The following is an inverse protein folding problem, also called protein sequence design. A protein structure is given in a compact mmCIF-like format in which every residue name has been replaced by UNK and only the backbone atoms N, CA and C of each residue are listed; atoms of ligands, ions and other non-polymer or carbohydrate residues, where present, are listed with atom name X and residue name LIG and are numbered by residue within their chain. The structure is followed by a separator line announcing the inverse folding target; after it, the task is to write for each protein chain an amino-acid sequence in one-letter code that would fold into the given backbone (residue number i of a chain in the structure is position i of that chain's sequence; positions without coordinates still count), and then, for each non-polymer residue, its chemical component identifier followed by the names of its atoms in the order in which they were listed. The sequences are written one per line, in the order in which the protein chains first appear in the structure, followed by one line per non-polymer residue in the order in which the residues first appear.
data_IF_148350522719
#
_entry.id   IF_148350522719
#
_cell.length_a   1.000
_cell.length_b   1.000
_cell.length_c   1.000
_cell.angle_alpha   90.00
_cell.angle_beta   90.00
_cell.angle_gamma   90.00
#
_symmetry.space_group_name_H-M   'P 1'
#
loop_
_entity.id
_entity.type
_entity.pdbx_description
1 polymer ?
#
# COMPACT_ATOMS: atom_id res chain seq x y z
N UNK A 1 43.78 19.51 39.04
CA UNK A 1 44.28 18.28 39.82
C UNK A 1 43.13 17.28 38.93
N UNK A 2 44.45 16.43 38.87
CA UNK A 2 44.93 14.89 37.65
C UNK A 2 43.88 13.99 38.77
N UNK A 3 42.82 13.83 37.57
CA UNK A 3 43.05 11.28 37.40
C UNK A 3 41.95 11.51 36.86
N UNK A 4 42.12 10.63 35.81
CA UNK A 4 41.42 9.58 35.42
C UNK A 4 41.02 7.89 35.75
N UNK A 5 40.62 6.88 35.81
CA UNK A 5 39.27 6.15 35.54
C UNK A 5 39.31 5.18 36.79
N UNK A 6 38.28 4.44 37.74
CA UNK A 6 38.09 3.58 38.01
C UNK A 6 37.17 2.37 37.68
N UNK A 7 37.95 1.56 36.99
CA UNK A 7 37.12 0.22 36.40
C UNK A 7 36.89 -0.64 37.69
N UNK A 8 35.57 -1.04 37.80
CA UNK A 8 35.39 -2.73 38.93
C UNK A 8 34.67 -3.75 38.18
N UNK A 9 35.61 -4.49 38.07
CA UNK A 9 34.97 -5.88 37.78
C UNK A 9 34.30 -6.46 37.77
N UNK A 10 33.27 -7.02 36.64
CA UNK A 10 32.79 -8.27 37.13
C UNK A 10 32.98 -9.37 36.59
N UNK A 11 33.09 -10.64 36.99
CA UNK A 11 33.47 -12.20 36.59
C UNK A 11 32.42 -12.07 36.16
N UNK A 12 32.73 -13.21 34.90
CA UNK A 12 31.48 -14.17 34.38
C UNK A 12 31.92 -15.59 33.56
N UNK A 13 32.43 -16.37 34.05
CA UNK A 13 33.23 -17.32 33.64
C UNK A 13 32.12 -18.22 32.87
N UNK A 14 32.80 -18.91 31.22
CA UNK A 14 32.27 -20.15 31.12
C UNK A 14 30.89 -20.76 30.58
N UNK A 15 31.23 -20.49 28.94
CA UNK A 15 30.58 -21.95 28.42
C UNK A 15 30.50 -21.43 27.12
N UNK A 16 31.34 -22.45 25.91
CA UNK A 16 31.58 -23.19 24.67
C UNK A 16 30.36 -22.81 23.93
N UNK A 17 31.50 -22.33 22.88
CA UNK A 17 31.12 -22.02 21.66
C UNK A 17 31.70 -23.59 21.19
N UNK A 18 30.60 -24.35 20.20
CA UNK A 18 30.62 -25.34 19.34
C UNK A 18 30.00 -25.15 17.94
N UNK A 19 30.84 -24.24 17.08
CA UNK A 19 31.10 -24.55 15.54
C UNK A 19 31.44 -25.85 15.15
N UNK A 20 29.93 -26.55 14.91
CA UNK A 20 30.27 -27.98 14.22
C UNK A 20 30.37 -27.95 12.47
N UNK A 21 31.42 -28.09 11.42
CA UNK A 21 31.37 -28.02 10.28
C UNK A 21 32.36 -29.24 9.85
N UNK A 22 31.29 -30.22 9.66
CA UNK A 22 31.49 -31.45 9.12
C UNK A 22 31.89 -31.48 7.58
N UNK A 23 32.83 -31.32 7.31
CA UNK A 23 33.80 -31.30 6.21
C UNK A 23 33.54 -33.02 5.81
N UNK A 24 32.94 -33.30 4.77
CA UNK A 24 33.18 -34.72 3.86
C UNK A 24 34.00 -34.71 2.74
N UNK A 25 35.31 -35.57 3.37
CA UNK A 25 35.87 -35.09 2.73
C UNK A 25 36.10 -36.47 1.34
N UNK A 26 35.54 -36.12 0.21
CA UNK A 26 36.21 -37.14 -0.68
C UNK A 26 36.73 -36.83 -1.47
N UNK A 27 38.20 -37.63 -1.97
CA UNK A 27 39.03 -37.14 -3.30
C UNK A 27 39.73 -38.54 -3.37
N UNK A 28 39.42 -39.36 -4.15
CA UNK A 28 39.69 -40.79 -4.17
C UNK A 28 41.66 -40.04 -5.05
N UNK A 29 42.78 -41.41 -4.63
CA UNK A 29 43.63 -41.14 -5.40
C UNK A 29 44.67 -42.13 -4.40
N UNK A 30 44.76 -43.32 -5.00
CA UNK A 30 45.80 -44.64 -5.42
C UNK A 30 46.88 -44.73 -4.57
N UNK A 31 47.13 -46.08 -5.03
CA UNK A 31 48.22 -46.86 -4.75
C UNK A 31 48.98 -47.34 -2.86
N UNK A 32 48.54 -48.64 -2.54
CA UNK A 32 50.23 -49.02 -2.63
C UNK A 32 49.43 -51.16 -1.99
N UNK A 33 49.60 -52.18 -2.88
CA UNK A 33 49.81 -53.33 -3.41
C UNK A 33 50.50 -53.80 -1.62
N UNK A 34 49.87 -54.55 -0.76
CA UNK A 34 50.62 -56.30 0.30
C UNK A 34 50.27 -56.71 0.43
N UNK A 35 50.51 -58.26 -0.06
CA UNK A 35 50.02 -59.65 0.32
C UNK A 35 49.56 -60.11 1.93
N UNK A 36 48.30 -60.69 2.57
CA UNK A 36 48.66 -60.75 3.68
C UNK A 36 47.24 -61.49 4.16
N UNK A 37 47.16 -63.04 4.31
CA UNK A 37 46.47 -63.81 4.94
C UNK A 37 45.14 -63.94 4.99
N UNK A 38 44.37 -64.86 4.83
CA UNK A 38 42.89 -65.29 5.34
C UNK A 38 42.70 -65.11 6.69
N UNK A 39 41.59 -64.17 6.80
CA UNK A 39 40.83 -64.16 7.77
C UNK A 39 39.29 -63.96 7.06
N UNK A 40 38.40 -65.02 7.38
CA UNK A 40 36.90 -65.03 6.85
C UNK A 40 36.27 -64.50 7.67
N UNK A 41 35.54 -63.14 7.50
CA UNK A 41 34.73 -62.66 8.99
C UNK A 41 33.25 -63.00 8.77
N UNK A 42 32.74 -63.65 10.11
CA UNK A 42 31.98 -64.00 10.09
C UNK A 42 31.09 -62.75 9.77
N UNK A 43 29.34 -63.02 8.83
CA UNK A 43 28.92 -61.65 8.62
C UNK A 43 27.83 -62.18 9.87
N UNK A 44 27.91 -61.01 10.41
CA UNK A 44 26.53 -60.85 11.28
C UNK A 44 25.81 -60.13 10.39
N UNK A 45 24.99 -60.60 9.39
CA UNK A 45 23.63 -59.22 9.22
C UNK A 45 23.24 -58.64 10.78
N UNK A 46 23.76 -57.22 10.72
CA UNK A 46 23.12 -56.57 12.14
C UNK A 46 21.67 -56.14 11.43
N UNK A 47 20.39 -56.50 12.62
CA UNK A 47 19.44 -55.82 12.73
C UNK A 47 19.55 -54.21 12.45
N UNK A 48 20.58 -53.74 12.46
CA UNK A 48 20.97 -52.33 11.80
C UNK A 48 20.29 -52.07 10.53
N UNK A 49 21.36 -52.59 9.65
CA UNK A 49 20.79 -52.17 8.57
C UNK A 49 19.77 -52.49 8.08
N UNK A 50 18.66 -53.17 8.45
CA UNK A 50 17.46 -53.76 8.13
C UNK A 50 16.52 -52.03 8.46
N UNK A 51 16.94 -51.63 9.56
CA UNK A 51 15.72 -50.32 10.47
C UNK A 51 16.24 -49.23 9.51
N UNK A 52 17.73 -48.86 8.99
CA UNK A 52 18.32 -48.00 8.04
C UNK A 52 17.51 -48.21 6.64
N UNK A 53 17.23 -49.52 6.16
CA UNK A 53 16.46 -49.35 4.94
C UNK A 53 15.20 -48.90 4.84
N UNK A 54 14.50 -49.63 6.04
CA UNK A 54 13.26 -49.08 6.05
C UNK A 54 13.30 -47.52 6.47
N UNK A 55 13.93 -46.81 7.23
CA UNK A 55 13.83 -45.52 7.57
C UNK A 55 14.53 -44.74 6.24
N UNK A 56 15.05 -45.12 4.92
CA UNK A 56 15.56 -44.81 3.24
C UNK A 56 14.12 -45.10 2.79
N UNK A 57 13.27 -46.29 2.83
CA UNK A 57 11.93 -46.08 1.86
C UNK A 57 10.85 -45.50 2.35
N UNK A 58 11.27 -45.30 3.76
CA UNK A 58 9.81 -43.75 4.24
C UNK A 58 10.37 -43.04 4.00
N UNK A 59 11.79 -42.50 3.76
CA UNK A 59 12.13 -40.93 3.85
C UNK A 59 11.53 -40.78 1.79
N UNK A 60 11.22 -41.60 0.80
CA UNK A 60 10.99 -41.34 -0.04
C UNK A 60 9.36 -40.81 -0.47
N UNK A 61 8.58 -41.82 0.43
CA UNK A 61 6.78 -41.48 0.94
C UNK A 61 6.85 -40.20 1.27
N UNK A 62 7.38 -39.87 2.31
CA UNK A 62 7.66 -38.75 3.03
C UNK A 62 7.81 -37.20 2.52
N UNK A 63 8.97 -37.62 1.60
CA UNK A 63 9.42 -36.52 0.34
C UNK A 63 8.58 -36.69 -0.98
N UNK A 64 7.92 -37.41 -1.12
CA UNK A 64 6.54 -37.56 -2.30
C UNK A 64 5.29 -36.88 -1.85
N UNK A 65 4.91 -37.22 -0.78
CA UNK A 65 4.09 -36.28 0.05
C UNK A 65 3.75 -35.09 0.14
N UNK A 66 5.14 -34.54 0.71
CA UNK A 66 5.95 -32.99 1.15
C UNK A 66 5.45 -32.25 -0.20
N UNK A 67 6.51 -33.13 -1.34
CA UNK A 67 6.09 -32.71 -2.83
C UNK A 67 4.23 -32.27 -3.30
N UNK A 68 3.66 -33.21 -2.92
CA UNK A 68 2.12 -33.25 -3.22
C UNK A 68 1.60 -32.33 -2.64
N UNK A 69 1.91 -31.92 -1.24
CA UNK A 69 1.45 -30.94 -0.56
C UNK A 69 1.88 -29.29 -1.06
N UNK A 70 2.62 -29.24 -1.12
CA UNK A 70 3.54 -28.25 -2.16
C UNK A 70 2.73 -28.18 -3.08
N UNK A 71 2.71 -29.07 -3.92
CA UNK A 71 2.22 -28.81 -5.63
C UNK A 71 0.55 -28.02 -5.33
N UNK A 72 0.21 -28.86 -4.59
CA UNK A 72 -1.37 -28.31 -4.17
C UNK A 72 -1.57 -27.03 -3.31
N UNK A 73 -0.65 -26.77 -2.73
CA UNK A 73 -0.67 -25.55 -1.87
C UNK A 73 -0.33 -24.59 -3.22
N UNK A 74 0.80 -24.78 -4.40
CA UNK A 74 1.35 -24.09 -4.99
C UNK A 74 -0.48 -23.43 -6.46
N UNK A 75 -0.72 -24.59 -6.39
CA UNK A 75 -2.07 -25.05 -7.53
C UNK A 75 -3.08 -23.85 -6.66
N UNK A 76 -3.39 -24.13 -5.28
CA UNK A 76 -4.54 -23.49 -4.83
C UNK A 76 -4.37 -22.15 -4.42
N UNK A 77 -3.03 -21.67 -4.54
CA UNK A 77 -2.27 -20.45 -4.35
C UNK A 77 -2.58 -19.70 -5.73
N UNK A 78 -2.40 -20.06 -6.68
CA UNK A 78 -2.60 -19.90 -8.18
C UNK A 78 -4.00 -19.78 -8.60
N UNK A 79 -4.55 -20.47 -8.16
CA UNK A 79 -6.19 -20.46 -8.47
C UNK A 79 -6.66 -19.22 -7.35
N UNK A 80 -6.72 -19.11 -6.41
CA UNK A 80 -6.89 -18.00 -5.33
C UNK A 80 -6.45 -16.44 -5.83
N UNK A 81 -5.07 -16.36 -6.30
CA UNK A 81 -4.76 -15.29 -7.23
C UNK A 81 -5.73 -14.49 -8.27
N UNK A 82 -7.13 -15.09 -7.88
CA UNK A 82 -8.08 -14.24 -8.38
C UNK A 82 -8.09 -12.69 -7.49
N UNK A 83 -8.05 -11.67 -8.06
CA UNK A 83 -8.47 -10.21 -7.35
C UNK A 83 -9.61 -10.49 -6.77
N UNK A 84 -9.67 -10.31 -5.07
CA UNK A 84 -10.76 -10.05 -4.78
C UNK A 84 -11.81 -8.93 -5.45
N UNK A 85 -13.02 -9.45 -5.27
CA UNK A 85 -13.90 -8.43 -6.00
C UNK A 85 -14.32 -7.44 -5.01
N UNK A 86 -13.68 -7.23 -4.04
CA UNK A 86 -13.50 -5.75 -2.98
C UNK A 86 -12.64 -4.91 -2.87
N UNK A 87 -12.63 -4.16 -2.11
CA UNK A 87 -11.30 -3.24 -1.79
C UNK A 87 -11.46 -2.88 -0.19
N UNK A 88 -12.08 -4.21 0.47
CA UNK A 88 -12.42 -4.22 1.92
C UNK A 88 -11.27 -4.33 2.71
N UNK A 89 -10.71 -4.55 2.14
CA UNK A 89 -9.06 -5.66 2.65
C UNK A 89 -7.59 -4.55 2.27
N UNK A 90 -8.11 -3.65 1.02
CA UNK A 90 -6.84 -2.89 0.25
C UNK A 90 -6.77 -1.58 1.75
N UNK A 91 -5.36 -1.47 1.62
CA UNK A 91 -5.09 -0.01 2.31
C UNK A 91 -5.91 1.30 1.81
N UNK A 92 -6.42 2.41 2.30
CA UNK A 92 -7.29 3.05 2.11
C UNK A 92 -8.23 2.87 0.84
N UNK A 93 -8.84 1.20 0.84
CA UNK A 93 -9.65 1.02 0.05
C UNK A 93 -10.91 1.54 0.95
N UNK A 94 -12.18 1.13 0.05
CA UNK A 94 -13.78 1.55 0.47
C UNK A 94 -13.88 -0.22 1.54
N UNK A 95 -13.86 -0.14 3.19
CA UNK A 95 -14.30 -1.02 3.80
C UNK A 95 -15.34 -1.24 3.91
N UNK A 96 -16.57 -0.91 3.32
CA UNK A 96 -18.14 -1.42 3.90
C UNK A 96 -18.60 -2.49 2.22
N UNK A 97 -17.17 -2.66 1.29
CA UNK A 97 -17.79 -3.80 0.13
C UNK A 97 -18.37 -3.14 -0.99
N UNK A 98 -18.63 -2.39 -1.33
CA UNK A 98 -19.10 -1.47 -2.01
C UNK A 98 -18.01 -1.10 -3.21
N UNK A 99 -16.75 -0.63 -3.08
CA UNK A 99 -15.66 -0.31 -3.89
C UNK A 99 -14.72 -2.00 -3.98
N UNK A 100 -14.62 -1.51 -5.29
CA UNK A 100 -13.49 -2.57 -6.43
C UNK A 100 -12.52 -2.60 -5.82
N UNK A 101 -11.33 -3.59 -5.73
CA UNK A 101 -10.07 -3.38 -6.07
C UNK A 101 -9.30 -2.61 -7.46
N UNK A 102 -9.04 -1.40 -6.80
CA UNK A 102 -8.23 -0.47 -8.16
C UNK A 102 -6.69 -0.88 -8.14
N UNK A 103 -6.23 -0.28 -9.12
CA UNK A 103 -4.86 -0.48 -9.45
C UNK A 103 -4.25 0.65 -8.89
N UNK A 104 -3.00 1.00 -8.23
CA UNK A 104 -2.01 1.39 -7.54
C UNK A 104 -0.39 2.21 -8.22
N UNK A 105 -0.22 3.30 -8.31
CA UNK A 105 0.59 3.53 -8.61
C UNK A 105 1.64 4.71 -7.67
N UNK A 106 2.83 4.60 -7.94
CA UNK A 106 3.68 5.41 -7.46
C UNK A 106 3.62 6.77 -8.16
N UNK A 107 3.63 8.12 -7.17
CA UNK A 107 3.77 9.10 -7.69
C UNK A 107 4.44 10.05 -6.82
N UNK A 108 4.79 10.77 -8.18
CA UNK A 108 5.58 12.06 -7.36
C UNK A 108 4.57 13.53 -7.97
N UNK A 109 4.71 13.82 -6.60
CA UNK A 109 3.86 15.55 -6.68
C UNK A 109 5.06 16.61 -7.57
N UNK A 110 3.95 17.28 -8.64
CA UNK A 110 5.11 18.71 -9.24
C UNK A 110 3.51 19.96 -9.04
N UNK A 111 4.01 21.13 -8.75
CA UNK A 111 3.42 22.12 -8.47
C UNK A 111 2.34 22.39 -10.05
N UNK A 112 1.26 22.28 -9.81
CA UNK A 112 0.61 22.64 -11.14
C UNK A 112 -0.43 24.20 -10.88
N UNK A 113 -0.25 25.43 -11.75
CA UNK A 113 -0.55 26.07 -11.40
C UNK A 113 -1.97 26.37 -12.19
N UNK A 114 -2.38 25.62 -12.69
CA UNK A 114 -3.84 25.83 -13.50
C UNK A 114 -4.77 25.55 -12.46
N UNK A 115 -4.91 25.35 -11.00
CA UNK A 115 -5.62 24.61 -10.58
C UNK A 115 -6.01 25.68 -8.99
N UNK A 116 -4.43 26.47 -9.09
CA UNK A 116 -4.19 27.82 -8.15
C UNK A 116 -3.51 28.79 -8.56
N UNK A 117 -3.58 29.77 -9.47
CA UNK A 117 -3.18 30.40 -10.19
C UNK A 117 -2.35 31.14 -8.98
N UNK A 118 -1.21 31.85 -9.04
CA UNK A 118 -0.65 32.90 -8.48
C UNK A 118 -1.78 34.51 -8.51
N UNK A 119 -2.21 34.47 -9.73
CA UNK A 119 -3.02 35.94 -10.03
C UNK A 119 -4.64 35.21 -9.62
N UNK A 120 -4.99 35.43 -8.21
CA UNK A 120 -6.22 35.20 -7.46
C UNK A 120 -7.24 35.09 -8.62
N UNK A 121 -7.51 36.82 -9.76
CA UNK A 121 -8.43 36.64 -10.24
C UNK A 121 -8.38 35.87 -11.76
N UNK A 122 -7.18 35.29 -11.56
CA UNK A 122 -7.24 34.30 -13.10
C UNK A 122 -7.75 33.06 -12.81
N UNK A 123 -8.18 32.57 -11.51
CA UNK A 123 -8.59 31.45 -11.11
C UNK A 123 -10.03 31.68 -11.68
N UNK A 124 -11.48 32.02 -11.88
CA UNK A 124 -12.58 32.55 -12.40
C UNK A 124 -12.41 32.59 -13.84
N UNK A 125 -11.41 32.38 -14.66
CA UNK A 125 -11.61 31.85 -15.80
C UNK A 125 -11.96 30.55 -16.30
N UNK A 126 -12.66 30.36 -17.44
CA UNK A 126 -13.40 29.26 -17.60
C UNK A 126 -12.33 28.43 -18.20
N UNK A 127 -11.12 28.55 -18.48
CA UNK A 127 -10.10 27.10 -18.56
C UNK A 127 -9.44 26.99 -17.31
N UNK A 128 -9.81 27.57 -16.34
CA UNK A 128 -8.99 26.87 -14.82
C UNK A 128 -10.40 26.41 -14.52
N UNK A 129 -11.66 26.90 -14.38
CA UNK A 129 -12.82 25.93 -13.82
C UNK A 129 -13.33 25.31 -14.57
N UNK A 130 -12.97 25.15 -15.80
CA UNK A 130 -12.73 23.63 -16.84
C UNK A 130 -12.19 22.52 -16.16
N UNK A 131 -10.67 23.18 -16.03
CA UNK A 131 -10.18 22.14 -15.67
C UNK A 131 -9.93 21.42 -14.28
N UNK A 132 -10.75 22.01 -13.25
CA UNK A 132 -11.40 22.25 -11.98
C UNK A 132 -12.73 20.71 -12.33
N UNK A 133 -13.18 21.29 -13.56
CA UNK A 133 -14.68 20.22 -13.44
C UNK A 133 -13.77 18.74 -14.18
N UNK A 134 -13.10 18.98 -14.89
CA UNK A 134 -12.26 17.73 -15.87
C UNK A 134 -11.54 16.73 -14.30
N UNK A 135 -11.20 17.21 -12.99
CA UNK A 135 -10.97 16.60 -12.02
C UNK A 135 -12.29 15.41 -10.89
N UNK A 136 -13.51 16.17 -11.91
CA UNK A 136 -14.42 15.38 -11.23
C UNK A 136 -15.11 13.93 -12.08
N UNK A 137 -15.28 13.36 -11.84
CA UNK A 137 -16.19 11.94 -12.82
C UNK A 137 -17.24 12.22 -12.90
N UNK A 138 -17.91 12.02 -14.39
CA UNK A 138 -19.49 11.95 -14.66
C UNK A 138 -20.23 11.64 -13.51
N UNK A 139 -21.33 12.54 -12.89
CA UNK A 139 -21.78 12.06 -11.79
C UNK A 139 -21.44 12.61 -10.55
N UNK A 140 -20.33 13.19 -10.48
CA UNK A 140 -19.63 14.12 -9.31
C UNK A 140 -19.26 12.39 -8.21
N UNK A 141 -19.09 11.91 -8.27
CA UNK A 141 -18.89 10.43 -7.59
C UNK A 141 -20.19 10.08 -6.66
N UNK A 142 -21.51 10.40 -6.68
CA UNK A 142 -22.76 10.03 -6.65
C UNK A 142 -22.89 8.66 -6.89
N UNK A 143 -23.36 7.74 -5.72
CA UNK A 143 -23.23 6.48 -6.74
C UNK A 143 -24.77 5.76 -6.04
N UNK A 144 -25.50 5.20 -6.93
CA UNK A 144 -26.59 4.54 -6.39
C UNK A 144 -26.48 3.29 -5.93
N UNK A 145 -26.70 2.96 -4.84
CA UNK A 145 -26.68 1.45 -4.35
C UNK A 145 -28.36 0.92 -3.78
N UNK A 146 -28.64 0.17 -4.99
CA UNK A 146 -29.96 -0.54 -5.07
C UNK A 146 -29.62 -1.06 -4.08
N UNK A 147 -29.37 -2.18 -3.64
CA UNK A 147 -29.34 -3.26 -2.55
C UNK A 147 -28.46 -2.99 -1.11
N UNK A 148 -28.61 -2.06 -0.30
CA UNK A 148 -27.57 -1.43 0.47
C UNK A 148 -27.66 -3.00 1.31
N UNK A 149 -28.66 -3.66 1.71
CA UNK A 149 -28.70 -5.00 2.88
C UNK A 149 -26.97 -5.93 2.19
N UNK A 150 -26.71 -5.65 1.57
CA UNK A 150 -25.15 -6.94 0.58
C UNK A 150 -24.15 -5.95 1.33
N UNK A 151 -23.74 -4.82 2.04
CA UNK A 151 -22.55 -4.20 2.34
C UNK A 151 -23.12 -3.99 3.65
N UNK A 152 -22.10 -3.69 4.31
CA UNK A 152 -21.98 -3.14 5.99
C UNK A 152 -21.48 -2.06 5.91
N UNK A 153 -21.66 -1.77 7.57
CA UNK A 153 -20.83 -0.74 7.67
C UNK A 153 -21.35 0.94 6.82
N UNK A 154 -22.08 0.89 6.02
CA UNK A 154 -22.69 1.73 4.83
C UNK A 154 -22.95 3.03 6.59
N UNK A 155 -22.70 3.93 5.44
CA UNK A 155 -23.48 5.62 6.79
C UNK A 155 -24.70 5.73 6.09
N UNK A 156 -25.49 6.69 6.90
CA UNK A 156 -26.71 7.10 6.37
C UNK A 156 -27.02 7.58 4.95
N UNK A 157 -27.88 6.47 4.02
CA UNK A 157 -27.97 7.10 2.65
C UNK A 157 -28.35 8.48 2.54
N UNK A 158 -28.13 9.06 1.13
CA UNK A 158 -29.07 10.21 1.12
C UNK A 158 -29.91 9.48 0.25
N UNK A 159 -31.14 9.93 0.65
CA UNK A 159 -32.47 9.85 -0.06
C UNK A 159 -33.27 10.12 -1.44
N UNK A 160 -33.07 9.77 -2.16
CA UNK A 160 -33.72 9.98 -3.46
C UNK A 160 -34.38 9.43 -4.07
N UNK A 161 -35.64 10.06 -5.04
CA UNK A 161 -36.62 9.78 -5.62
C UNK A 161 -36.59 8.08 -6.34
N UNK A 162 -35.61 8.00 -6.59
CA UNK A 162 -34.89 7.25 -7.41
C UNK A 162 -34.28 5.92 -6.74
N UNK A 163 -33.58 6.24 -5.36
CA UNK A 163 -32.89 5.23 -4.90
C UNK A 163 -32.25 5.74 -3.82
N UNK A 164 -31.04 5.21 -2.92
CA UNK A 164 -30.21 5.25 -2.17
C UNK A 164 -29.09 5.51 -2.61
N UNK A 165 -28.76 6.99 -2.11
CA UNK A 165 -27.21 7.33 -3.23
C UNK A 165 -26.12 7.78 -1.58
N UNK A 166 -25.00 7.59 -2.18
CA UNK A 166 -23.78 7.59 -1.47
C UNK A 166 -22.88 8.73 -2.27
N UNK A 167 -21.61 9.09 -1.82
CA UNK A 167 -20.77 9.84 -2.26
C UNK A 167 -19.31 9.13 -1.74
N UNK A 168 -18.06 9.26 -2.37
CA UNK A 168 -17.29 8.99 -2.03
C UNK A 168 -16.17 10.23 -1.24
N UNK A 169 -15.07 9.99 -0.27
CA UNK A 169 -14.27 10.33 0.23
C UNK A 169 -13.63 11.28 -0.59
N UNK A 170 -13.30 10.95 -1.95
CA UNK A 170 -12.14 11.36 -2.87
C UNK A 170 -13.12 12.60 -3.47
N UNK A 171 -14.03 12.13 -3.52
CA UNK A 171 -14.62 13.26 -4.58
C UNK A 171 -15.40 14.49 -3.73
N UNK A 172 -15.57 14.28 -2.33
CA UNK A 172 -15.78 14.84 -1.15
C UNK A 172 -14.69 15.37 -0.68
N UNK A 173 -13.79 15.15 -0.49
CA UNK A 173 -12.09 15.97 -0.64
C UNK A 173 -11.69 16.88 -1.67
N UNK A 174 -12.28 16.98 -2.98
CA UNK A 174 -11.42 17.48 -4.35
C UNK A 174 -12.78 18.54 -4.01
N UNK A 175 -13.49 18.43 -3.48
CA UNK A 175 -15.26 19.45 -3.47
C UNK A 175 -14.70 20.77 -2.66
N UNK A 176 -14.22 19.63 -1.22
CA UNK A 176 -13.83 20.60 -0.19
C UNK A 176 -12.25 21.65 -0.89
N UNK A 177 -11.50 21.16 -1.56
CA UNK A 177 -10.24 21.77 -1.94
C UNK A 177 -10.51 23.01 -2.69
N UNK A 178 -11.80 22.52 -3.67
CA UNK A 178 -11.83 23.57 -4.93
C UNK A 178 -12.65 24.64 -4.02
N UNK A 179 -13.76 24.36 -3.41
CA UNK A 179 -14.11 25.60 -2.51
C UNK A 179 -13.42 26.55 -1.78
N UNK A 180 -12.30 25.58 -0.99
CA UNK A 180 -11.48 26.44 0.10
C UNK A 180 -10.41 27.23 -1.30
N UNK A 181 -9.94 26.90 -2.60
CA UNK A 181 -9.38 27.42 -3.29
C UNK A 181 -10.63 29.12 -3.82
N UNK A 182 -11.43 29.06 -4.18
CA UNK A 182 -12.75 29.75 -4.72
C UNK A 182 -12.83 30.99 -3.54
N UNK A 183 -12.96 30.41 -2.20
CA UNK A 183 -13.26 31.68 -1.65
C UNK A 183 -11.88 32.27 -1.07
N UNK A 184 -10.49 31.21 -1.07
CA UNK A 184 -9.61 32.62 -0.81
C UNK A 184 -9.43 33.37 -2.15
N UNK A 185 -9.39 32.52 -3.73
CA UNK A 185 -9.37 33.47 -4.50
C UNK A 185 -10.13 34.55 -4.72
N UNK A 186 -11.89 34.51 -4.25
CA UNK A 186 -12.26 35.37 -4.69
C UNK A 186 -12.50 36.47 -3.33
N UNK A 187 -11.82 36.33 -2.10
CA UNK A 187 -11.56 37.26 -0.92
C UNK A 187 -10.14 38.17 -1.26
N UNK A 188 -9.20 37.29 -2.18
CA UNK A 188 -7.98 37.96 -2.32
C UNK A 188 -8.44 39.04 -3.95
N UNK A 189 -9.15 39.05 -4.83
CA UNK A 189 -9.55 39.21 -5.96
C UNK A 189 -10.61 40.17 -5.83
N UNK A 190 -11.35 40.34 -4.24
CA UNK A 190 -11.99 41.28 -4.24
C UNK A 190 -13.73 40.65 -4.99
N UNK A 191 -14.09 39.51 -5.26
CA UNK A 191 -14.91 39.61 -6.11
C UNK A 191 -16.45 38.62 -4.95
N UNK A 192 -17.43 38.70 -5.20
CA UNK A 192 -18.24 38.29 -4.66
C UNK A 192 -18.93 37.09 -4.72
N UNK A 193 -18.52 36.02 -3.18
CA UNK A 193 -18.67 34.91 -3.03
C UNK A 193 -20.27 34.32 -2.42
N UNK A 194 -20.14 33.50 -2.94
CA UNK A 194 -21.28 32.47 -2.39
C UNK A 194 -21.95 32.68 -1.08
N UNK A 195 -23.37 33.28 -0.51
CA UNK A 195 -23.47 33.59 0.46
C UNK A 195 -23.31 32.14 2.02
N UNK A 196 -23.03 31.41 1.47
CA UNK A 196 -22.63 30.44 2.29
C UNK A 196 -21.36 30.14 2.74
N UNK A 197 -20.47 30.84 1.84
CA UNK A 197 -18.82 30.80 1.64
C UNK A 197 -17.80 30.32 3.09
N UNK A 198 -18.92 31.52 4.03
CA UNK A 198 -18.27 31.13 5.65
C UNK A 198 -18.34 29.99 6.53
N UNK A 199 -19.82 29.14 5.99
CA UNK A 199 -19.93 27.95 6.35
C UNK A 199 -19.36 26.94 5.76
N UNK A 200 -19.41 27.08 4.40
CA UNK A 200 -18.55 25.96 3.80
C UNK A 200 -17.19 25.62 4.13
N UNK A 201 -16.50 26.69 4.04
CA UNK A 201 -15.41 27.37 4.42
C UNK A 201 -14.73 26.42 6.33
N UNK A 202 -15.77 26.40 7.14
CA UNK A 202 -15.57 26.13 8.37
C UNK A 202 -15.71 24.37 8.64
N UNK A 203 -16.35 23.96 7.72
CA UNK A 203 -16.99 22.94 7.31
C UNK A 203 -15.35 22.18 6.10
N UNK A 204 -15.32 22.39 5.70
CA UNK A 204 -13.90 22.32 4.93
C UNK A 204 -13.03 21.89 5.06
N UNK A 205 -12.81 23.37 6.00
CA UNK A 205 -11.31 22.86 7.02
C UNK A 205 -11.62 22.05 7.80
N UNK A 206 -12.41 21.58 8.61
CA UNK A 206 -12.14 20.59 9.45
C UNK A 206 -12.40 19.18 8.66
N UNK A 207 -12.93 18.85 7.87
CA UNK A 207 -13.36 17.74 7.15
C UNK A 207 -11.31 17.09 6.21
N UNK A 208 -10.91 18.54 5.18
CA UNK A 208 -9.98 18.04 5.04
C UNK A 208 -8.66 18.03 6.42
N UNK A 209 -8.29 18.43 7.17
CA UNK A 209 -7.89 17.89 8.37
C UNK A 209 -7.96 17.00 8.93
N UNK A 210 -9.15 16.49 9.49
CA UNK A 210 -9.96 14.90 9.18
C UNK A 210 -8.90 13.59 8.14
N UNK A 211 -8.99 14.18 6.93
CA UNK A 211 -8.76 13.14 5.43
C UNK A 211 -7.70 13.05 5.86
N UNK A 212 -6.48 14.40 5.94
CA UNK A 212 -5.17 13.94 5.92
C UNK A 212 -4.80 13.57 7.38
N UNK A 213 -5.47 13.53 8.43
CA UNK A 213 -5.30 12.91 9.96
C UNK A 213 -5.67 11.12 9.76
N UNK A 214 -6.43 11.01 8.69
CA UNK A 214 -7.02 9.71 8.84
C UNK A 214 -5.70 8.56 7.47
N UNK A 215 -5.68 9.62 6.43
CA UNK A 215 -4.51 9.02 5.50
C UNK A 215 -3.13 8.92 6.13
N UNK A 216 -2.48 9.94 7.11
CA UNK A 216 -1.73 9.92 7.33
C UNK A 216 -0.60 9.34 6.43
N UNK A 217 0.16 10.53 5.23
CA UNK A 217 1.11 10.20 4.57
C UNK A 217 2.27 10.60 4.72
N UNK A 218 3.09 9.42 5.04
CA UNK A 218 4.29 9.21 5.84
C UNK A 218 5.60 9.36 4.61
N UNK A 219 4.71 9.54 3.21
CA UNK A 219 6.50 9.85 2.80
C UNK A 219 7.00 10.83 2.90
N UNK A 220 8.88 10.81 2.74
CA UNK A 220 9.44 11.74 3.31
C UNK A 220 9.67 12.93 2.27
N UNK A 221 9.49 14.28 2.86
CA UNK A 221 9.61 15.34 1.88
C UNK A 221 10.83 16.07 1.81
N UNK A 222 11.54 16.49 0.46
CA UNK A 222 12.77 16.73 0.36
C UNK A 222 12.99 18.09 0.77
N UNK A 223 14.07 18.82 0.23
CA UNK A 223 14.42 19.95 -0.04
C UNK A 223 13.23 20.69 -0.73
N UNK A 224 12.89 22.27 -0.17
CA UNK A 224 11.93 22.92 -1.60
C UNK A 224 13.00 22.95 -2.83
N UNK A 225 12.01 23.36 -3.77
CA UNK A 225 12.39 23.51 -5.29
C UNK A 225 11.84 24.51 -5.62
N UNK A 226 10.97 24.93 -5.09
CA UNK A 226 9.48 26.21 -5.17
C UNK A 226 10.18 26.93 -4.80
N UNK A 227 10.39 27.43 -3.08
CA UNK A 227 10.16 28.36 -2.38
C UNK A 227 11.15 29.72 -3.05
N UNK A 228 11.15 31.21 -3.28
CA UNK A 228 11.34 31.89 -3.68
C UNK A 228 12.91 32.32 -3.32
N UNK A 229 12.47 31.99 -1.69
CA UNK A 229 14.06 32.36 -1.26
C UNK A 229 15.25 31.38 -0.72
N UNK A 230 14.67 29.99 -0.71
CA UNK A 230 15.43 28.90 -0.86
C UNK A 230 16.20 28.81 0.85
N UNK A 231 14.83 29.10 1.44
CA UNK A 231 15.23 29.12 2.87
C UNK A 231 15.56 27.71 3.44
N UNK A 232 15.58 26.84 3.04
CA UNK A 232 16.00 25.64 3.47
C UNK A 232 15.27 24.72 4.30
N UNK A 233 13.84 24.71 4.01
CA UNK A 233 12.55 24.19 4.40
C UNK A 233 12.32 23.06 3.32
N UNK A 234 10.68 22.58 3.27
CA UNK A 234 11.07 21.60 2.56
C UNK A 234 8.93 22.09 1.93
N UNK A 235 8.99 22.18 0.28
CA UNK A 235 7.88 22.27 -0.05
C UNK A 235 6.95 21.11 -0.43
N UNK A 236 7.60 19.97 -0.31
CA UNK A 236 6.77 18.42 -0.89
C UNK A 236 7.10 18.00 -1.77
N UNK A 237 7.43 19.22 -2.65
CA UNK A 237 7.74 18.47 -4.31
C UNK A 237 8.76 17.70 -4.74
N UNK A 238 8.75 16.80 -5.34
CA UNK A 238 9.91 15.93 -5.96
C UNK A 238 10.25 14.44 -5.24
N UNK A 239 8.92 14.47 -3.75
CA UNK A 239 8.71 13.05 -3.05
C UNK A 239 7.68 12.35 -3.98
N UNK A 240 8.47 10.90 -3.33
CA UNK A 240 7.50 9.28 -3.97
C UNK A 240 6.89 9.22 -3.04
N UNK A 241 4.87 9.25 -3.71
CA UNK A 241 4.19 9.07 -2.94
C UNK A 241 4.12 7.17 -2.84
N UNK A 242 4.27 6.20 -2.53
CA UNK A 242 4.30 5.20 -3.01
C UNK A 242 5.72 4.01 -3.10
N UNK A 243 5.86 3.13 -2.56
CA UNK A 243 7.63 2.21 -2.27
C UNK A 243 7.31 1.64 -3.78
N UNK A 244 8.66 2.18 -3.97
CA UNK A 244 9.55 1.61 -5.10
C UNK A 244 9.51 -0.01 -5.09
N UNK A 245 9.81 -0.94 -4.27
CA UNK A 245 9.39 -2.46 -4.07
C UNK A 245 8.71 -2.91 -3.57
N UNK A 246 7.04 -2.92 -3.11
CA UNK A 246 6.20 -3.38 -2.53
C UNK A 246 5.22 -2.80 -2.87
N UNK A 247 4.00 -2.66 -2.96
CA UNK A 247 2.67 -2.31 -2.86
C UNK A 247 2.00 -0.63 -2.82
N UNK A 248 2.47 -0.21 -4.31
CA UNK A 248 2.17 1.47 -4.53
C UNK A 248 0.16 1.93 -3.72
N UNK A 249 0.89 2.99 -3.23
CA UNK A 249 -0.33 3.37 -2.36
C UNK A 249 -1.50 4.35 -2.94
N UNK A 250 -1.00 4.92 -3.63
CA UNK A 250 -2.03 6.18 -4.51
C UNK A 250 -2.78 5.05 -5.62
N UNK A 251 -3.91 5.23 -5.13
CA UNK A 251 -5.14 4.90 -6.66
C UNK A 251 -4.82 5.54 -8.13
N UNK A 252 -4.49 4.45 -9.13
CA UNK A 252 -4.53 5.32 -10.52
C UNK A 252 -5.77 6.11 -10.93
N UNK A 253 -5.88 6.92 -10.48
CA UNK A 253 -6.67 8.07 -10.79
C UNK A 253 -7.98 7.66 -12.27
N UNK A 254 -7.18 7.54 -13.47
CA UNK A 254 -7.83 7.29 -14.76
C UNK A 254 -8.98 6.24 -14.20
N UNK A 255 -8.21 5.15 -12.95
CA UNK A 255 -9.14 3.82 -12.98
C UNK A 255 -10.19 4.04 -11.95
N UNK A 256 -9.94 5.01 -11.46
CA UNK A 256 -10.87 5.27 -9.89
C UNK A 256 -12.13 6.46 -11.17
N UNK A 257 -11.45 7.19 -11.65
CA UNK A 257 -12.82 7.63 -12.53
C UNK A 257 -13.67 7.00 -13.99
N UNK A 258 -13.04 5.68 -14.07
CA UNK A 258 -13.43 5.09 -15.01
C UNK A 258 -14.78 4.19 -13.97
N UNK A 259 -14.12 3.59 -12.39
CA UNK A 259 -15.25 2.92 -12.20
C UNK A 259 -16.28 3.72 -11.55
N UNK A 260 -16.23 4.82 -10.70
CA UNK A 260 -17.24 5.98 -10.51
C UNK A 260 -18.10 6.05 -11.49
N UNK A 261 -17.79 6.85 -12.47
CA UNK A 261 -18.69 6.85 -13.70
C UNK A 261 -19.43 5.77 -14.28
N UNK A 262 -19.08 4.19 -13.91
CA UNK A 262 -19.98 3.10 -14.27
C UNK A 262 -20.66 2.81 -13.32
N UNK A 263 -20.68 3.72 -12.14
CA UNK A 263 -21.48 3.33 -11.11
C UNK A 263 -22.14 4.87 -10.35
N UNK A 264 -22.10 5.18 -11.63
CA UNK A 264 -22.82 7.07 -11.32
C UNK A 264 -24.34 6.81 -11.03
N UNK A 265 -24.73 7.51 -10.12
CA UNK A 265 -26.34 8.08 -9.89
C UNK A 265 -27.01 9.05 -11.33
N UNK A 266 -25.94 9.86 -11.91
CA UNK A 266 -26.18 10.53 -12.65
C UNK A 266 -25.40 11.72 -13.60
N UNK A 267 -25.41 12.02 -14.71
CA UNK A 267 -24.51 12.47 -15.50
C UNK A 267 -24.44 13.77 -15.67
N UNK A 268 -24.19 14.87 -14.68
CA UNK A 268 -23.51 15.83 -14.41
C UNK A 268 -21.90 15.91 -13.88
N UNK A 269 -21.18 16.95 -14.61
CA UNK A 269 -20.07 17.13 -13.98
C UNK A 269 -19.37 18.45 -13.68
N UNK A 270 -19.95 18.82 -12.82
CA UNK A 270 -19.46 20.40 -12.16
C UNK A 270 -19.17 20.44 -10.73
N UNK A 271 -18.25 21.01 -10.40
CA UNK A 271 -17.25 20.95 -9.01
C UNK A 271 -18.08 22.32 -8.38
N UNK A 272 -18.67 23.16 -8.93
CA UNK A 272 -18.93 24.42 -8.45
C UNK A 272 -20.26 24.50 -8.67
#
# INVERSE_FOLDING_TARGET
MTALPKYENVSLSDNDDSSITDVDDSVMGDDKHMHGEQYRPRYKKSKAASCLSILKEGRWFLDTILLLVIIVLLLRNQTEAAVPKSSERDVGGDFTGVGPHLPTEVKTFHINQTFAPYNTTEFFKEEVLTAWNELMPIGMGFQMINDTSKYHDLPTPIIWPTGTVFTTSMTHQLHCLFAVVQTYSGLKANITLPEDHHWHMIHCFDYMRQAIMCSADMALEGLETTFPDHNGGSDGWDSKHGKSDQIPICKNYGSVIDYLESVRAYNDQQIY
#
